data_IF_810196866044
#
_entry.id   IF_810196866044
#
_cell.length_a   1.000
_cell.length_b   1.000
_cell.length_c   1.000
_cell.angle_alpha   90.00
_cell.angle_beta   90.00
_cell.angle_gamma   90.00
#
_symmetry.space_group_name_H-M   'P 1'
#
loop_
_entity.id
_entity.type
_entity.pdbx_description
1 polymer ?
#
# COMPACT_ATOMS: atom_id res chain seq x y z
N UNK A 1 31.01 15.81 12.50
CA UNK A 1 29.77 15.38 13.01
C UNK A 1 29.80 14.04 13.14
N UNK A 2 29.90 13.25 13.74
CA UNK A 2 29.82 11.50 13.73
C UNK A 2 28.79 11.33 12.92
N UNK A 3 29.25 9.58 12.35
CA UNK A 3 27.89 9.08 11.93
C UNK A 3 26.54 8.67 12.68
N UNK A 4 26.82 8.63 13.74
CA UNK A 4 25.78 8.20 14.55
C UNK A 4 25.08 9.74 15.13
N UNK A 5 25.32 11.25 14.85
CA UNK A 5 24.19 11.88 15.14
C UNK A 5 23.75 12.06 13.58
N UNK A 6 24.18 11.53 12.62
CA UNK A 6 23.84 11.32 10.94
C UNK A 6 22.39 10.87 11.08
N UNK A 7 22.54 8.92 11.84
CA UNK A 7 21.54 8.18 11.62
C UNK A 7 20.89 8.20 12.77
N UNK A 8 21.21 8.45 13.59
CA UNK A 8 20.01 9.02 14.73
C UNK A 8 18.53 9.20 14.38
N UNK A 9 17.80 9.61 13.53
CA UNK A 9 16.35 9.49 12.94
C UNK A 9 16.55 8.24 12.60
N UNK A 10 17.57 7.76 11.26
CA UNK A 10 17.05 6.40 11.32
C UNK A 10 16.70 4.92 12.14
N UNK A 11 17.78 5.20 13.15
CA UNK A 11 17.54 4.36 14.06
C UNK A 11 16.60 4.45 15.29
N UNK A 12 16.49 5.31 15.59
CA UNK A 12 14.69 6.12 16.23
C UNK A 12 13.77 5.50 15.72
N UNK A 13 13.45 6.26 14.38
CA UNK A 13 12.62 5.68 13.21
C UNK A 13 12.51 4.42 13.45
N UNK A 14 13.34 3.44 13.22
CA UNK A 14 13.21 2.13 13.24
C UNK A 14 13.04 1.16 14.57
N UNK A 15 13.49 1.75 15.64
CA UNK A 15 13.09 1.51 16.89
C UNK A 15 11.43 1.35 17.29
N UNK A 16 11.18 3.01 16.91
CA UNK A 16 9.39 3.47 16.85
C UNK A 16 8.68 2.22 15.82
N UNK A 17 9.52 2.23 14.76
CA UNK A 17 8.55 1.42 13.34
C UNK A 17 8.36 -0.02 14.24
N UNK A 18 9.68 -0.82 14.82
CA UNK A 18 8.93 -2.09 15.74
C UNK A 18 8.45 -2.19 16.69
N UNK A 19 8.45 -0.85 17.56
CA UNK A 19 7.50 -1.20 18.66
C UNK A 19 6.06 -0.91 18.24
N UNK A 20 5.41 -0.26 17.20
CA UNK A 20 4.33 0.11 16.96
C UNK A 20 3.46 -1.44 15.99
N UNK A 21 4.47 -2.33 15.42
CA UNK A 21 4.52 -3.25 14.70
C UNK A 21 4.15 -4.54 15.91
N UNK A 22 5.01 -4.39 16.89
CA UNK A 22 4.60 -5.26 18.22
C UNK A 22 3.58 -5.22 18.74
N UNK A 23 2.81 -4.11 19.17
CA UNK A 23 1.94 -3.20 19.97
C UNK A 23 0.59 -3.07 19.54
N UNK A 24 0.14 -3.15 17.68
CA UNK A 24 -0.56 -2.99 17.23
C UNK A 24 -0.68 -4.12 16.52
N UNK A 25 -1.59 -5.33 16.13
CA UNK A 25 -2.23 -6.22 15.29
C UNK A 25 -2.25 -4.82 13.93
N UNK A 26 -1.24 -5.01 13.49
CA UNK A 26 -0.69 -4.58 12.17
C UNK A 26 -1.66 -5.21 11.16
N UNK A 27 -2.31 -4.52 10.18
CA UNK A 27 -3.26 -5.19 9.28
C UNK A 27 -2.37 -5.80 8.33
N UNK A 28 -2.49 -6.98 7.94
CA UNK A 28 -1.28 -7.67 6.69
C UNK A 28 -1.73 -6.86 5.62
N UNK A 29 -0.44 -6.29 5.35
CA UNK A 29 -0.33 -5.14 4.19
C UNK A 29 -0.40 -6.24 2.94
N UNK A 30 -0.09 -7.49 2.65
CA UNK A 30 -1.04 -8.09 1.73
C UNK A 30 -2.12 -8.21 1.23
N UNK A 31 -2.68 -8.62 2.56
CA UNK A 31 -4.35 -8.98 2.62
C UNK A 31 -5.10 -7.49 2.35
N UNK A 32 -4.53 -6.66 2.88
CA UNK A 32 -4.81 -5.14 2.13
C UNK A 32 -4.56 -4.65 0.73
N UNK A 33 -3.72 -4.93 0.26
CA UNK A 33 -3.14 -4.97 -0.92
C UNK A 33 -3.98 -5.83 -1.93
N UNK A 34 -4.13 -7.03 -1.89
CA UNK A 34 -4.72 -7.81 -2.47
C UNK A 34 -6.31 -7.19 -2.62
N UNK A 35 -7.05 -6.96 -1.15
CA UNK A 35 -8.41 -6.27 -1.25
C UNK A 35 -8.74 -5.45 -1.83
N UNK A 36 -7.22 -4.46 -1.59
CA UNK A 36 -7.61 -2.95 -2.65
C UNK A 36 -7.52 -3.44 -4.36
N UNK A 37 -7.30 -4.21 -4.39
CA UNK A 37 -6.53 -4.57 -6.06
C UNK A 37 -8.00 -5.22 -7.04
N UNK A 38 -8.37 -6.24 -5.39
CA UNK A 38 -9.60 -6.58 -5.91
C UNK A 38 -10.57 -5.63 -6.02
N UNK A 39 -10.84 -4.60 -5.38
CA UNK A 39 -12.34 -3.38 -5.45
C UNK A 39 -11.58 -2.65 -6.60
N UNK A 40 -10.19 -2.43 -6.43
CA UNK A 40 -10.16 -1.66 -7.99
C UNK A 40 -10.87 -2.34 -8.96
N UNK A 41 -10.60 -3.84 -9.46
CA UNK A 41 -10.89 -4.67 -10.31
C UNK A 41 -12.36 -4.67 -10.63
N UNK A 42 -13.25 -4.63 -9.52
CA UNK A 42 -14.50 -4.62 -9.31
C UNK A 42 -15.13 -3.12 -9.47
N UNK A 43 -14.78 -2.17 -9.29
CA UNK A 43 -14.68 -0.45 -9.53
C UNK A 43 -14.63 -0.36 -10.96
N UNK A 44 -13.53 -1.29 -11.69
CA UNK A 44 -12.98 -0.94 -13.17
C UNK A 44 -14.47 -1.67 -14.03
N UNK A 45 -14.75 -2.80 -13.43
CA UNK A 45 -15.45 -3.30 -14.27
C UNK A 45 -16.95 -2.72 -13.81
N UNK A 46 -17.48 -2.84 -13.10
CA UNK A 46 -18.79 -1.77 -12.52
C UNK A 46 -18.70 -0.56 -13.91
N UNK A 47 -17.95 0.23 -13.21
CA UNK A 47 -17.36 1.38 -14.55
C UNK A 47 -17.37 1.49 -15.81
N UNK A 48 -16.62 0.58 -16.14
CA UNK A 48 -16.06 0.32 -17.42
C UNK A 48 -17.18 0.49 -18.40
N UNK A 49 -17.20 1.50 -19.03
CA UNK A 49 -17.96 1.76 -20.50
C UNK A 49 -18.19 0.49 -21.30
N UNK A 50 -19.27 -0.08 -22.10
CA UNK A 50 -18.84 -1.35 -22.95
C UNK A 50 -18.12 -0.73 -24.27
N UNK A 51 -17.24 -1.73 -24.44
CA UNK A 51 -16.96 -1.25 -25.55
C UNK A 51 -17.77 -1.06 -26.63
N UNK A 52 -17.65 0.60 -27.55
CA UNK A 52 -18.65 0.76 -28.59
C UNK A 52 -18.27 -0.29 -29.91
N UNK A 53 -19.26 -1.37 -30.19
CA UNK A 53 -19.12 -2.10 -31.45
C UNK A 53 -18.56 -1.27 -32.51
N UNK A 54 -18.37 0.02 -33.18
CA UNK A 54 -18.10 0.74 -34.01
C UNK A 54 -17.07 1.24 -34.11
N UNK A 55 -16.01 0.39 -34.55
CA UNK A 55 -14.89 0.86 -35.12
C UNK A 55 -14.19 -0.02 -36.46
N UNK A 56 -15.09 -0.73 -36.70
CA UNK A 56 -15.45 -1.45 -38.08
C UNK A 56 -16.09 -1.24 -39.24
N UNK A 57 -16.89 -0.20 -39.71
CA UNK A 57 -16.98 -0.30 -40.88
C UNK A 57 -17.17 1.31 -41.11
#
# INVERSE_FOLDING_TARGET
MGIIRSCFSFISGTVCGVYIAQNYDVPNIKKLASTGLFMAKLLEEKYRKPKSKNDDD
#
